data_IF_777383766814
#
_entry.id   IF_777383766814
#
_cell.length_a   1.000
_cell.length_b   1.000
_cell.length_c   1.000
_cell.angle_alpha   90.00
_cell.angle_beta   90.00
_cell.angle_gamma   90.00
#
_symmetry.space_group_name_H-M   'P 1'
#
loop_
_entity.id
_entity.type
_entity.pdbx_description
1 polymer ?
#
# COMPACT_ATOMS: atom_id res chain seq x y z
N UNK A 1 -16.31 -10.30 2.90
CA UNK A 1 -16.31 -12.24 2.33
C UNK A 1 -15.81 -11.59 0.58
N UNK A 2 -14.27 -11.79 0.61
CA UNK A 2 -13.64 -11.77 -0.50
C UNK A 2 -14.34 -12.62 -1.52
N UNK A 3 -14.50 -12.46 -2.67
CA UNK A 3 -15.12 -13.02 -3.42
C UNK A 3 -13.77 -13.81 -4.58
N UNK A 4 -13.48 -14.93 -4.87
CA UNK A 4 -12.12 -15.30 -5.71
C UNK A 4 -13.34 -15.95 -6.96
N UNK A 5 -13.63 -15.65 -8.20
CA UNK A 5 -13.93 -15.94 -9.23
C UNK A 5 -12.83 -17.29 -10.09
N UNK A 6 -13.22 -18.18 -10.27
CA UNK A 6 -12.86 -19.04 -11.02
C UNK A 6 -13.45 -19.34 -12.96
N UNK A 7 -13.03 -18.72 -13.65
CA UNK A 7 -13.21 -18.81 -15.05
C UNK A 7 -12.21 -20.08 -16.02
N UNK A 8 -12.22 -21.57 -15.88
CA UNK A 8 -12.05 -22.35 -16.65
C UNK A 8 -10.89 -22.44 -15.69
N UNK A 9 -9.40 -22.35 -16.30
CA UNK A 9 -8.06 -22.72 -14.82
C UNK A 9 -7.69 -21.42 -14.79
N UNK A 10 -8.02 -20.39 -15.15
CA UNK A 10 -7.99 -18.88 -14.61
C UNK A 10 -8.85 -18.76 -13.34
N UNK A 11 -7.66 -18.08 -11.86
CA UNK A 11 -8.45 -17.49 -10.88
C UNK A 11 -8.39 -16.08 -11.20
N UNK A 12 -9.67 -15.49 -11.11
CA UNK A 12 -9.92 -13.63 -10.79
C UNK A 12 -10.14 -13.80 -9.48
N UNK A 13 -9.09 -12.82 -9.12
CA UNK A 13 -8.93 -12.00 -7.52
C UNK A 13 -10.10 -10.67 -7.85
N UNK A 14 -11.09 -10.38 -6.56
CA UNK A 14 -11.30 -9.18 -6.66
C UNK A 14 -10.32 -8.30 -6.15
N UNK A 15 -9.98 -7.48 -6.57
CA UNK A 15 -9.55 -6.12 -6.52
C UNK A 15 -10.42 -5.75 -5.06
N UNK A 16 -9.74 -6.23 -3.68
CA UNK A 16 -10.66 -5.68 -2.55
C UNK A 16 -9.53 -4.50 -1.53
N UNK A 17 -9.82 -3.48 -2.27
CA UNK A 17 -9.08 -2.52 -1.88
C UNK A 17 -9.37 -1.98 -0.55
N UNK A 18 -9.46 -2.30 1.17
CA UNK A 18 -9.82 -1.72 1.92
C UNK A 18 -9.35 -0.78 2.54
N UNK A 19 -10.46 0.04 1.63
CA UNK A 19 -11.27 1.58 2.43
C UNK A 19 -10.20 2.07 3.96
N UNK A 20 -10.14 0.97 4.71
CA UNK A 20 -9.90 0.94 6.22
C UNK A 20 -8.07 0.44 5.94
N UNK A 21 -7.27 0.47 5.33
CA UNK A 21 -5.74 -0.06 5.55
C UNK A 21 -5.81 1.23 6.27
N UNK A 22 -4.59 0.51 7.43
CA UNK A 22 -3.49 1.38 7.97
C UNK A 22 -2.57 0.70 7.97
N UNK A 23 -1.19 1.33 7.38
CA UNK A 23 -0.31 0.88 7.11
C UNK A 23 0.39 1.01 8.72
N UNK A 24 0.99 -0.24 9.05
CA UNK A 24 1.83 -0.31 10.45
C UNK A 24 3.23 0.58 10.79
N UNK A 25 3.42 0.71 12.09
CA UNK A 25 5.34 1.06 11.30
C UNK A 25 6.26 0.97 11.36
N UNK A 26 6.35 -0.13 10.70
CA UNK A 26 7.17 -0.96 10.65
C UNK A 26 7.20 -0.97 9.05
N UNK A 27 5.76 -1.31 8.44
CA UNK A 27 5.97 -0.75 6.90
C UNK A 27 6.37 0.53 6.47
N UNK A 28 5.67 1.38 7.43
CA UNK A 28 6.22 2.63 7.23
C UNK A 28 7.56 2.89 7.17
N UNK A 29 8.30 2.65 7.83
CA UNK A 29 9.91 2.06 8.26
C UNK A 29 10.70 1.56 6.85
N UNK A 30 10.07 0.94 6.64
CA UNK A 30 10.63 0.23 5.59
C UNK A 30 10.63 0.96 4.24
N UNK A 31 9.24 1.29 3.97
CA UNK A 31 8.91 2.27 2.65
C UNK A 31 10.03 3.87 2.66
N UNK A 32 10.12 4.40 3.65
CA UNK A 32 10.79 5.40 3.72
C UNK A 32 12.13 5.49 2.94
N UNK A 33 12.62 4.77 2.75
CA UNK A 33 14.32 4.60 2.16
C UNK A 33 14.01 4.57 0.46
N UNK A 34 12.81 4.02 0.35
CA UNK A 34 12.37 4.07 -0.64
C UNK A 34 12.11 5.25 -1.77
N UNK A 35 11.95 6.37 -1.06
CA UNK A 35 11.79 7.99 -1.24
C UNK A 35 12.81 8.35 -0.71
N UNK A 36 13.67 8.09 -0.17
CA UNK A 36 15.24 8.55 -0.08
C UNK A 36 14.65 9.56 1.28
N UNK A 37 14.09 8.89 2.27
CA UNK A 37 13.64 9.17 3.59
C UNK A 37 14.93 8.33 4.42
N UNK A 38 15.17 8.47 5.29
CA UNK A 38 16.07 7.71 6.66
C UNK A 38 15.22 7.67 7.68
N UNK A 39 14.60 6.43 8.11
CA UNK A 39 13.62 6.57 8.75
C UNK A 39 14.70 6.67 10.43
N UNK A 40 15.80 7.08 10.49
CA UNK A 40 16.19 7.11 11.92
C UNK A 40 16.76 8.12 12.21
N UNK A 41 16.97 9.12 10.81
CA UNK A 41 17.74 10.09 11.05
C UNK A 41 16.67 11.24 10.58
N UNK A 42 15.82 11.03 10.16
CA UNK A 42 14.38 11.90 9.71
C UNK A 42 12.76 11.48 9.83
N UNK A 43 13.05 10.72 10.97
CA UNK A 43 11.52 10.41 12.00
C UNK A 43 10.69 11.39 11.60
N UNK A 44 10.45 12.09 11.42
CA UNK A 44 9.63 13.44 11.70
C UNK A 44 9.22 13.64 9.90
N UNK A 45 9.77 12.92 9.10
CA UNK A 45 9.30 13.01 7.61
C UNK A 45 8.44 11.60 7.43
N UNK A 46 8.42 10.22 8.34
CA UNK A 46 7.48 9.72 8.18
C UNK A 46 6.03 9.38 7.65
N UNK A 47 5.78 10.23 8.54
CA UNK A 47 4.02 10.84 7.83
C UNK A 47 4.21 10.61 5.97
N UNK A 48 5.24 11.27 5.56
CA UNK A 48 5.17 11.35 3.80
C UNK A 48 5.33 10.13 3.24
N UNK A 49 5.75 9.05 3.93
CA UNK A 49 6.37 7.23 3.82
C UNK A 49 4.86 6.81 3.52
N UNK A 50 3.93 7.24 5.27
CA UNK A 50 2.66 6.95 5.45
C UNK A 50 1.75 7.39 4.40
N UNK A 51 1.63 8.68 4.33
CA UNK A 51 0.69 9.43 3.15
C UNK A 51 0.70 8.63 1.70
N UNK A 52 1.70 8.08 1.17
CA UNK A 52 2.24 7.23 -0.16
C UNK A 52 2.22 6.16 -0.27
N UNK A 53 1.87 5.15 1.32
CA UNK A 53 1.49 4.14 1.11
C UNK A 53 -0.25 3.72 1.22
N UNK A 54 -1.17 4.67 1.46
CA UNK A 54 -2.60 5.15 1.28
C UNK A 54 -2.76 5.78 0.35
N UNK A 55 -1.92 6.05 -0.27
CA UNK A 55 -2.04 7.08 -1.61
C UNK A 55 -3.34 6.30 -2.68
N UNK A 56 -4.48 6.28 -3.12
CA UNK A 56 -4.78 5.61 -4.20
C UNK A 56 -4.36 5.39 -5.27
N UNK A 57 -4.52 4.36 -6.02
CA UNK A 57 -3.88 4.34 -7.20
C UNK A 57 -4.30 5.17 -8.48
N UNK A 58 -3.71 5.59 -9.48
CA UNK A 58 -4.36 6.82 -10.25
C UNK A 58 -5.45 5.92 -11.49
N UNK A 59 -6.55 6.52 -11.23
CA UNK A 59 -7.67 6.00 -12.39
C UNK A 59 -7.03 5.56 -13.39
N UNK A 60 -5.95 5.75 -14.37
CA UNK A 60 -5.66 5.18 -15.28
C UNK A 60 -4.66 4.15 -15.42
N UNK A 61 -4.22 3.77 -13.80
CA UNK A 61 -3.65 2.51 -13.50
C UNK A 61 -4.08 1.55 -13.40
N UNK A 62 -4.43 0.47 -14.56
CA UNK A 62 -5.40 -0.60 -14.53
C UNK A 62 -4.40 -1.74 -15.59
#
# INVERSE_FOLDING_TARGET
>A
MAGAVRIGNQLILEEVYNDSYVPDEQEIRNFAPIIGIDPDKESELLWLARECLVAPLPPDWK
#
